data_IF_782014148013
#
_entry.id   IF_782014148013
#
_cell.length_a   1.000
_cell.length_b   1.000
_cell.length_c   1.000
_cell.angle_alpha   90.00
_cell.angle_beta   90.00
_cell.angle_gamma   90.00
#
_symmetry.space_group_name_H-M   'P 1'
#
loop_
_entity.id
_entity.type
_entity.pdbx_description
1 polymer ?
#
# COMPACT_ATOMS: atom_id res chain seq x y z
N UNK A 1 22.50 4.87 -8.52
CA UNK A 1 22.02 5.86 -9.07
C UNK A 1 20.18 5.90 -8.87
N UNK A 2 19.93 6.74 -7.98
CA UNK A 2 18.46 7.01 -7.67
C UNK A 2 18.04 7.59 -8.97
N UNK A 3 17.92 6.98 -9.55
CA UNK A 3 17.18 8.06 -11.35
C UNK A 3 15.36 8.10 -10.96
N UNK A 4 15.09 8.86 -10.84
CA UNK A 4 13.43 9.53 -10.60
C UNK A 4 13.23 9.75 -11.99
N UNK A 5 12.89 9.62 -12.71
CA UNK A 5 12.06 9.60 -14.08
C UNK A 5 11.14 10.42 -13.81
N UNK A 6 11.05 11.78 -14.51
CA UNK A 6 9.62 12.25 -14.02
C UNK A 6 8.41 11.62 -15.44
N UNK A 7 7.10 11.06 -15.24
CA UNK A 7 6.20 11.12 -16.01
C UNK A 7 5.38 12.49 -16.36
N UNK A 8 6.03 13.68 -15.40
CA UNK A 8 5.44 14.58 -16.23
C UNK A 8 4.93 14.92 -17.75
N UNK A 9 4.01 15.70 -17.90
CA UNK A 9 3.67 15.90 -19.05
C UNK A 9 4.68 16.54 -20.11
N UNK A 10 4.93 17.94 -19.68
CA UNK A 10 5.95 18.86 -19.72
C UNK A 10 7.20 18.03 -20.08
N UNK A 11 7.81 17.37 -19.11
CA UNK A 11 9.25 16.59 -19.02
C UNK A 11 8.83 15.56 -20.10
N UNK A 12 7.96 14.63 -20.80
CA UNK A 12 8.07 13.52 -21.73
C UNK A 12 8.46 14.57 -22.94
N UNK A 13 7.79 15.76 -22.96
CA UNK A 13 7.30 16.43 -24.36
C UNK A 13 8.83 17.19 -24.55
N UNK A 14 9.18 17.76 -23.18
CA UNK A 14 11.11 17.66 -23.99
C UNK A 14 11.96 16.73 -23.95
N UNK A 15 11.32 15.51 -23.70
CA UNK A 15 12.41 14.43 -24.20
C UNK A 15 12.25 13.91 -25.05
N UNK A 16 10.81 13.51 -25.16
CA UNK A 16 10.39 12.81 -26.40
C UNK A 16 10.03 14.18 -27.57
N UNK A 17 9.50 14.46 -27.55
CA UNK A 17 8.94 15.55 -28.87
C UNK A 17 10.68 17.15 -28.81
N UNK A 18 11.23 17.25 -28.23
CA UNK A 18 12.39 18.04 -28.04
C UNK A 18 12.25 19.31 -27.82
N UNK A 19 10.91 19.41 -27.34
CA UNK A 19 10.29 20.65 -26.93
C UNK A 19 11.70 22.19 -26.00
N UNK A 20 12.10 22.83 -26.33
CA UNK A 20 12.97 23.49 -25.62
C UNK A 20 12.45 23.84 -24.21
N UNK A 21 13.38 23.67 -23.13
CA UNK A 21 13.31 23.89 -21.67
C UNK A 21 12.82 25.08 -21.36
N UNK A 22 13.16 26.11 -22.42
CA UNK A 22 13.09 27.11 -21.81
C UNK A 22 11.71 28.18 -22.62
N UNK A 23 10.71 27.41 -23.30
CA UNK A 23 9.49 27.79 -24.04
C UNK A 23 8.55 26.91 -23.17
N UNK A 24 8.96 25.79 -22.21
CA UNK A 24 8.00 25.24 -21.60
C UNK A 24 7.71 26.07 -20.13
N UNK A 25 6.21 26.34 -20.40
CA UNK A 25 5.97 26.58 -19.08
C UNK A 25 5.95 25.59 -17.47
N UNK A 26 5.55 25.87 -16.45
CA UNK A 26 5.43 24.63 -15.66
C UNK A 26 4.67 25.52 -14.61
N UNK A 27 3.89 24.51 -13.68
CA UNK A 27 2.33 24.92 -13.06
C UNK A 27 2.84 26.06 -12.02
N UNK A 28 3.81 26.07 -11.47
CA UNK A 28 4.21 27.08 -10.44
C UNK A 28 4.56 28.69 -11.58
N UNK A 29 4.93 28.47 -12.76
CA UNK A 29 5.01 29.67 -13.26
C UNK A 29 3.64 30.06 -13.49
N UNK A 30 2.31 29.51 -13.29
CA UNK A 30 0.88 30.45 -13.72
C UNK A 30 0.10 29.96 -12.63
N UNK A 31 0.79 30.34 -11.28
CA UNK A 31 -0.43 29.15 -10.73
C UNK A 31 -1.03 30.49 -9.97
N UNK A 32 -2.44 30.20 -9.27
CA UNK A 32 -3.54 31.19 -9.11
C UNK A 32 -2.55 31.43 -7.28
N UNK A 33 -2.52 32.79 -7.08
CA UNK A 33 -2.61 33.16 -5.48
C UNK A 33 -2.40 32.23 -4.61
N UNK A 34 -1.32 31.43 -3.72
CA UNK A 34 -1.86 30.25 -2.70
C UNK A 34 -2.85 30.97 -1.81
N UNK A 35 -3.16 31.95 -1.37
CA UNK A 35 -4.17 32.31 -0.77
C UNK A 35 -5.72 31.85 -1.26
N UNK A 36 -5.69 31.78 -2.62
CA UNK A 36 -7.14 30.92 -2.88
C UNK A 36 -6.99 29.51 -3.10
N UNK A 37 -5.87 28.93 -3.03
CA UNK A 37 -5.49 27.51 -2.72
C UNK A 37 -6.77 26.81 -2.24
N UNK A 38 -7.61 25.75 -2.80
CA UNK A 38 -8.50 25.37 -2.64
C UNK A 38 -8.27 24.32 -1.33
N UNK A 39 -8.94 23.82 -0.45
CA UNK A 39 -9.13 22.39 0.78
C UNK A 39 -9.70 21.58 -0.45
N UNK A 40 -8.76 20.63 -0.80
CA UNK A 40 -8.80 19.23 -1.16
C UNK A 40 -8.65 18.20 -0.53
N UNK A 41 -9.59 17.17 -0.15
CA UNK A 41 -9.45 16.02 0.55
C UNK A 41 -8.55 15.16 -0.48
N UNK A 42 -8.44 14.50 -1.51
CA UNK A 42 -8.93 13.61 -2.40
C UNK A 42 -9.46 12.40 -2.26
N UNK A 43 -9.91 12.03 -1.12
CA UNK A 43 -10.39 10.42 -0.81
C UNK A 43 -11.59 11.01 -0.54
N UNK A 44 -12.77 12.27 -0.99
CA UNK A 44 -13.60 12.76 -0.50
C UNK A 44 -14.10 13.50 -1.86
N UNK A 45 -14.19 13.34 -3.25
CA UNK A 45 -13.90 14.44 -4.47
C UNK A 45 -15.43 15.47 -4.51
N UNK A 46 -15.92 15.72 -3.76
CA UNK A 46 -16.85 16.87 -3.27
C UNK A 46 -16.89 17.30 -2.49
N UNK A 47 -17.47 19.00 -2.51
CA UNK A 47 -17.35 20.21 -1.52
C UNK A 47 -18.10 19.36 -0.45
N UNK A 48 -19.15 19.43 -0.29
CA UNK A 48 -19.80 18.81 0.66
C UNK A 48 -19.32 18.09 2.16
N UNK A 49 -17.80 17.02 1.58
CA UNK A 49 -17.47 16.92 2.57
C UNK A 49 -16.53 17.75 3.79
N UNK A 50 -16.60 18.95 3.15
CA UNK A 50 -16.20 20.37 3.74
C UNK A 50 -16.68 21.15 4.54
N UNK A 51 -17.72 22.03 3.43
CA UNK A 51 -18.47 22.81 3.40
C UNK A 51 -20.24 22.62 3.26
N UNK A 52 -20.71 23.90 3.01
CA UNK A 52 -22.07 23.45 2.88
C UNK A 52 -22.56 24.82 1.91
N UNK A 53 -23.59 24.88 1.36
CA UNK A 53 -23.99 26.55 0.83
C UNK A 53 -24.06 27.43 1.44
N UNK A 54 -23.26 28.50 1.27
CA UNK A 54 -23.01 29.80 1.97
C UNK A 54 -21.95 29.46 3.14
N UNK A 55 -20.97 28.70 3.33
CA UNK A 55 -19.94 28.54 3.96
C UNK A 55 -19.01 27.10 4.00
N UNK A 56 -18.29 27.37 2.40
CA UNK A 56 -17.83 26.56 2.04
C UNK A 56 -16.22 25.97 3.02
N UNK A 57 -15.78 26.82 3.52
CA UNK A 57 -14.52 26.91 4.80
C UNK A 57 -13.44 26.10 4.13
N UNK A 58 -13.66 27.16 2.06
CA UNK A 58 -12.08 26.95 1.31
C UNK A 58 -12.24 25.74 0.15
N UNK A 59 -13.00 25.04 0.45
CA UNK A 59 -13.70 24.28 -0.83
C UNK A 59 -13.64 24.66 -2.35
N UNK A 60 -13.93 24.03 -3.18
CA UNK A 60 -13.77 24.93 -4.67
C UNK A 60 -14.52 25.57 -5.10
N UNK A 61 -16.01 25.97 -4.20
CA UNK A 61 -17.22 26.58 -4.71
C UNK A 61 -17.29 28.10 -4.14
N UNK A 62 -16.06 28.25 -3.03
CA UNK A 62 -15.60 29.38 -2.88
C UNK A 62 -14.87 30.11 -3.37
N UNK A 63 -13.82 29.06 -3.99
CA UNK A 63 -12.50 30.17 -4.95
C UNK A 63 -12.64 29.79 -6.21
N UNK A 64 -13.65 28.97 -6.80
CA UNK A 64 -13.54 28.67 -8.38
C UNK A 64 -13.66 29.74 -9.33
N UNK A 65 -14.41 31.03 -8.63
CA UNK A 65 -14.47 32.13 -9.49
C UNK A 65 -13.15 32.79 -9.47
N UNK A 66 -12.04 32.61 -8.53
CA UNK A 66 -10.63 33.49 -8.77
C UNK A 66 -10.10 32.32 -9.92
N UNK A 67 -10.07 31.31 -9.96
CA UNK A 67 -9.37 30.39 -11.01
C UNK A 67 -9.83 30.68 -11.75
N UNK A 68 -11.36 30.70 -12.40
CA UNK A 68 -11.77 31.10 -13.88
C UNK A 68 -11.45 32.58 -14.19
N UNK A 69 -11.13 33.71 -13.30
CA UNK A 69 -10.89 34.66 -13.79
C UNK A 69 -9.46 34.26 -14.15
N UNK A 70 -8.49 33.88 -12.83
CA UNK A 70 -6.98 34.02 -13.66
C UNK A 70 -7.00 33.29 -14.50
N UNK A 71 -7.33 32.40 -15.27
CA UNK A 71 -6.90 31.50 -16.07
C UNK A 71 -7.81 32.16 -17.49
N UNK A 72 -8.97 32.87 -17.61
CA UNK A 72 -9.64 33.70 -18.73
C UNK A 72 -8.55 34.80 -19.01
N UNK A 73 -7.79 35.32 -17.87
CA UNK A 73 -7.38 36.47 -18.07
C UNK A 73 -5.87 36.91 -18.35
N UNK A 74 -5.43 35.49 -17.90
CA UNK A 74 -3.81 35.50 -18.03
C UNK A 74 -3.47 34.94 -18.71
N UNK A 75 -2.55 35.30 -20.10
CA UNK A 75 -2.31 34.81 -21.15
C UNK A 75 -1.39 33.82 -21.07
N UNK A 76 -0.23 33.59 -20.14
CA UNK A 76 0.56 32.57 -20.04
C UNK A 76 -0.06 31.53 -19.12
N UNK A 77 -1.14 31.65 -18.61
CA UNK A 77 -1.84 30.50 -18.13
C UNK A 77 -2.61 29.87 -19.20
N UNK A 78 -3.04 30.50 -20.26
CA UNK A 78 -4.15 30.18 -21.48
C UNK A 78 -2.99 29.20 -22.47
N UNK A 79 -1.70 29.90 -22.56
CA UNK A 79 -0.72 28.97 -22.87
C UNK A 79 -0.15 27.82 -22.84
N UNK A 80 0.16 27.67 -21.53
CA UNK A 80 0.33 26.53 -21.03
C UNK A 80 -0.98 25.54 -20.76
N UNK A 81 -1.91 25.93 -20.80
CA UNK A 81 -3.43 25.47 -21.12
C UNK A 81 -3.97 24.43 -22.67
N UNK A 82 -3.12 25.46 -23.37
CA UNK A 82 -3.00 24.96 -24.66
C UNK A 82 -1.91 24.20 -25.10
N UNK A 83 -0.96 24.31 -24.48
CA UNK A 83 0.30 23.41 -24.77
C UNK A 83 0.31 22.20 -23.96
N UNK A 84 -0.72 22.01 -23.27
CA UNK A 84 -1.57 20.52 -22.60
C UNK A 84 -1.84 19.91 -23.71
N UNK A 85 -2.65 20.68 -24.49
CA UNK A 85 -3.37 19.88 -25.45
C UNK A 85 -2.48 19.42 -26.72
N UNK A 86 -1.69 20.08 -26.90
CA UNK A 86 -0.77 19.99 -28.25
C UNK A 86 -0.17 18.78 -27.22
N UNK A 87 0.88 18.81 -26.73
CA UNK A 87 2.13 18.11 -25.99
C UNK A 87 1.45 16.80 -26.03
N UNK A 88 0.01 16.69 -25.23
CA UNK A 88 -1.06 15.15 -25.32
C UNK A 88 -0.95 14.70 -26.39
N UNK A 89 -1.39 15.40 -27.49
CA UNK A 89 -1.71 14.85 -28.80
C UNK A 89 -0.24 14.37 -29.54
N UNK A 90 0.76 15.24 -29.49
CA UNK A 90 1.98 14.77 -29.98
C UNK A 90 2.80 13.94 -29.93
N UNK A 91 2.12 13.60 -28.03
CA UNK A 91 3.08 12.17 -27.57
C UNK A 91 2.04 11.33 -27.90
N UNK A 92 1.23 10.86 -27.90
CA UNK A 92 0.25 10.31 -28.70
C UNK A 92 0.70 9.73 -29.55
N UNK A 93 0.79 10.91 -30.56
CA UNK A 93 1.09 10.78 -32.44
C UNK A 93 2.81 9.68 -31.78
N UNK A 94 3.84 10.54 -31.29
CA UNK A 94 5.30 9.49 -31.15
C UNK A 94 5.10 8.75 -30.97
N UNK A 95 4.54 8.16 -29.73
CA UNK A 95 4.34 7.07 -29.47
C UNK A 95 3.00 5.63 -30.18
N UNK A 96 3.04 6.42 -31.41
CA UNK A 96 2.87 5.27 -32.23
C UNK A 96 1.16 5.04 -32.27
N UNK A 97 0.64 5.50 -31.54
CA UNK A 97 -0.94 5.80 -31.45
C UNK A 97 -1.78 4.50 -31.14
N UNK A 98 -1.71 3.99 -29.74
CA UNK A 98 -1.63 2.68 -29.19
C UNK A 98 -3.43 2.64 -29.73
N UNK A 99 -3.41 1.68 -30.19
CA UNK A 99 -4.54 1.01 -30.98
C UNK A 99 -5.80 1.06 -29.78
N UNK A 100 -7.26 1.12 -30.39
CA UNK A 100 -8.32 1.14 -29.73
C UNK A 100 -9.07 0.26 -28.48
N UNK A 101 -8.92 0.41 -27.51
CA UNK A 101 -8.94 -1.12 -26.81
C UNK A 101 -7.87 -1.33 -26.31
N UNK A 102 -6.78 -0.57 -26.10
CA UNK A 102 -5.42 -0.84 -25.39
C UNK A 102 -5.72 -0.84 -23.79
N UNK A 103 -5.07 -1.70 -22.56
CA UNK A 103 -5.50 -2.09 -22.01
C UNK A 103 -5.15 -0.92 -20.74
N UNK A 104 -4.26 -0.36 -20.86
CA UNK A 104 -3.86 1.17 -19.73
C UNK A 104 -5.09 2.26 -20.41
N UNK A 105 -5.55 2.87 -21.17
CA UNK A 105 -6.82 3.24 -21.72
C UNK A 105 -8.27 2.65 -20.76
N UNK A 106 -8.45 1.56 -21.62
CA UNK A 106 -9.39 1.17 -20.58
C UNK A 106 -9.38 0.90 -19.43
N UNK A 107 -8.52 0.97 -18.55
CA UNK A 107 -8.39 0.47 -16.91
C UNK A 107 -8.40 2.42 -16.63
N UNK A 108 -8.09 3.24 -16.93
CA UNK A 108 -8.04 4.44 -17.12
C UNK A 108 -9.82 5.48 -17.07
N UNK A 109 -10.06 4.72 -18.14
CA UNK A 109 -12.05 4.61 -18.36
C UNK A 109 -12.90 4.03 -17.17
N UNK A 110 -12.01 2.80 -16.77
CA UNK A 110 -12.79 1.91 -15.22
C UNK A 110 -12.18 2.48 -14.30
N UNK A 111 -11.12 2.58 -13.87
CA UNK A 111 -10.88 3.47 -12.86
C UNK A 111 -11.61 4.66 -12.61
N UNK A 112 -11.51 5.56 -13.27
CA UNK A 112 -12.28 7.22 -13.47
C UNK A 112 -13.78 6.80 -12.89
N UNK A 113 -14.38 6.06 -13.92
CA UNK A 113 -15.87 5.49 -13.10
C UNK A 113 -15.96 4.81 -12.21
N UNK A 114 -15.34 4.00 -11.54
CA UNK A 114 -15.64 3.45 -10.17
C UNK A 114 -15.62 4.20 -8.92
N UNK A 115 -13.88 5.50 -9.38
CA UNK A 115 -13.66 6.44 -8.25
C UNK A 115 -15.09 6.65 -8.36
N UNK A 116 -15.54 7.92 -9.54
CA UNK A 116 -16.49 8.64 -9.24
C UNK A 116 -17.64 7.94 -8.86
N UNK A 117 -18.23 7.12 -9.62
CA UNK A 117 -19.35 5.93 -8.39
C UNK A 117 -19.27 5.67 -7.17
N UNK A 118 -17.69 5.47 -6.57
CA UNK A 118 -17.45 4.35 -5.59
C UNK A 118 -18.65 4.05 -4.41
N UNK A 119 -18.52 3.20 -4.00
CA UNK A 119 -19.75 2.51 -2.82
C UNK A 119 -19.64 2.47 -1.44
N UNK A 120 -21.20 2.59 -0.90
CA UNK A 120 -20.72 2.36 0.75
C UNK A 120 -20.46 1.96 1.72
N UNK A 121 -19.86 2.76 2.86
CA UNK A 121 -19.19 2.17 4.01
C UNK A 121 -20.52 2.35 5.32
N UNK A 122 -20.24 1.00 6.29
CA UNK A 122 -20.89 1.00 7.33
C UNK A 122 -20.23 1.93 8.28
N UNK A 123 -21.33 3.48 8.56
CA UNK A 123 -20.99 4.11 9.43
C UNK A 123 -20.21 3.89 10.62
N UNK A 124 -21.80 2.88 11.49
CA UNK A 124 -21.68 2.73 12.64
C UNK A 124 -20.38 1.98 12.98
N UNK A 125 -20.44 0.80 12.02
CA UNK A 125 -18.96 -0.12 12.54
C UNK A 125 -17.64 0.58 12.63
N UNK A 126 -17.61 1.69 11.57
CA UNK A 126 -16.31 2.52 11.23
C UNK A 126 -16.02 3.04 12.83
N UNK A 127 -17.41 3.60 13.03
CA UNK A 127 -17.20 4.42 14.31
C UNK A 127 -17.03 4.24 15.69
N UNK A 128 -17.63 2.47 15.49
CA UNK A 128 -16.71 1.17 16.32
C UNK A 128 -15.41 1.22 16.55
N UNK A 129 -14.74 0.60 15.42
CA UNK A 129 -13.49 1.08 15.00
C UNK A 129 -12.69 1.71 15.86
N UNK A 130 -13.07 3.00 14.84
CA UNK A 130 -12.65 3.94 15.50
C UNK A 130 -12.33 4.29 16.84
N UNK A 131 -13.46 4.34 17.81
CA UNK A 131 -13.36 4.22 19.20
C UNK A 131 -12.39 3.38 19.49
N UNK A 132 -12.36 2.04 19.05
CA UNK A 132 -11.86 0.85 19.49
C UNK A 132 -9.72 1.09 19.54
N UNK A 133 -10.07 1.97 18.33
CA UNK A 133 -8.24 2.22 18.13
C UNK A 133 -7.75 3.60 18.84
N UNK A 134 -8.91 4.41 19.15
CA UNK A 134 -8.57 5.54 20.43
C UNK A 134 -7.89 4.79 21.59
N UNK A 135 -9.09 3.55 22.31
CA UNK A 135 -8.65 2.79 23.31
C UNK A 135 -7.01 2.27 22.91
N UNK A 136 -6.73 1.65 21.91
CA UNK A 136 -5.86 0.38 22.28
C UNK A 136 -4.61 1.54 21.56
N UNK A 137 -4.70 2.56 21.22
CA UNK A 137 -3.69 3.59 21.28
C UNK A 137 -3.19 4.23 22.76
N UNK A 138 -4.45 4.46 23.43
CA UNK A 138 -4.01 4.65 24.78
C UNK A 138 -3.64 6.01 25.07
N UNK A 139 -2.49 5.86 26.40
CA UNK A 139 -1.66 7.16 26.31
C UNK A 139 -0.08 6.89 25.47
N UNK A 140 -0.06 5.79 25.40
CA UNK A 140 1.54 5.45 24.63
C UNK A 140 2.01 6.16 23.73
N UNK A 141 3.33 6.75 23.91
CA UNK A 141 4.02 8.14 23.59
C UNK A 141 4.39 7.27 21.56
N UNK A 142 3.97 8.44 20.75
CA UNK A 142 4.21 7.42 19.19
C UNK A 142 5.24 8.49 18.41
N UNK A 143 5.64 9.73 19.04
CA UNK A 143 6.44 10.48 18.21
C UNK A 143 8.15 10.08 18.25
N UNK A 144 8.60 9.89 17.67
CA UNK A 144 10.16 9.25 17.16
C UNK A 144 10.55 9.44 18.97
N UNK A 145 10.78 10.60 18.88
CA UNK A 145 11.50 11.13 20.48
C UNK A 145 11.22 10.45 21.56
N UNK A 146 9.63 10.74 22.18
CA UNK A 146 9.23 10.44 22.79
C UNK A 146 9.24 8.84 23.20
N UNK A 147 8.73 8.26 21.73
CA UNK A 147 8.81 6.58 22.06
C UNK A 147 10.18 5.72 22.71
N UNK A 148 11.55 6.58 22.04
CA UNK A 148 12.36 6.61 22.19
C UNK A 148 12.80 6.67 23.74
N UNK A 149 12.59 7.98 24.18
CA UNK A 149 12.48 8.13 25.79
C UNK A 149 11.91 7.15 26.83
N UNK A 150 10.45 6.86 26.09
CA UNK A 150 9.42 5.83 26.74
C UNK A 150 10.28 4.18 26.75
N UNK A 151 11.18 4.01 25.75
CA UNK A 151 11.42 2.65 25.78
C UNK A 151 12.92 2.25 26.57
N UNK A 152 13.77 3.49 26.12
CA UNK A 152 15.13 3.46 27.03
C UNK A 152 14.76 4.08 28.66
N UNK A 153 14.04 4.17 29.47
CA UNK A 153 13.72 3.73 30.97
C UNK A 153 13.70 2.62 31.08
N UNK A 154 13.75 1.72 30.65
CA UNK A 154 13.77 0.21 31.03
C UNK A 154 14.84 -0.73 30.20
N UNK A 155 15.82 0.16 29.49
CA UNK A 155 16.94 -0.27 28.89
C UNK A 155 18.42 0.48 29.93
N UNK A 156 19.09 -0.83 29.88
CA UNK A 156 20.90 -0.52 30.18
C UNK A 156 21.68 0.10 28.88
N UNK A 157 22.67 0.98 29.28
CA UNK A 157 23.47 1.82 28.61
C UNK A 157 23.99 0.95 27.28
N UNK A 158 24.35 -0.47 26.88
CA UNK A 158 24.04 -1.51 26.09
C UNK A 158 23.11 -1.32 25.51
N UNK A 159 22.08 -1.69 25.95
CA UNK A 159 20.65 -1.85 25.48
C UNK A 159 20.27 -0.59 24.69
N UNK A 160 20.35 0.32 24.71
CA UNK A 160 20.18 1.67 24.03
C UNK A 160 20.88 1.83 23.08
N UNK A 161 22.24 1.18 22.74
CA UNK A 161 22.44 1.48 21.27
C UNK A 161 21.77 0.69 20.31
N UNK A 162 20.25 -0.59 20.29
CA UNK A 162 18.95 -0.84 19.72
C UNK A 162 18.81 0.37 18.98
N UNK A 163 18.64 1.55 19.52
CA UNK A 163 17.52 2.82 19.40
C UNK A 163 18.68 3.76 18.67
N UNK A 164 20.19 3.52 18.36
CA UNK A 164 20.28 4.67 17.94
C UNK A 164 19.77 5.64 16.53
N UNK A 165 19.80 4.48 15.50
CA UNK A 165 18.76 4.75 14.40
C UNK A 165 17.68 4.85 14.72
N UNK A 166 16.90 4.81 15.64
CA UNK A 166 16.11 5.40 16.20
C UNK A 166 14.55 4.37 16.22
N UNK A 167 13.12 4.83 16.04
CA UNK A 167 12.36 4.13 16.30
C UNK A 167 11.61 3.22 15.25
N UNK A 168 12.24 3.58 14.35
CA UNK A 168 11.53 2.85 12.74
C UNK A 168 10.75 1.42 13.13
N UNK A 169 9.39 0.98 12.30
CA UNK A 169 9.16 -0.53 12.05
C UNK A 169 9.91 -1.51 12.46
N UNK A 170 10.82 -1.77 11.96
CA UNK A 170 11.43 -2.73 12.28
C UNK A 170 12.85 -2.69 13.22
N UNK A 171 12.79 -1.79 13.76
CA UNK A 171 13.84 -1.53 15.13
C UNK A 171 12.99 -1.49 16.12
N UNK A 172 11.94 -1.81 16.13
CA UNK A 172 10.73 -1.97 17.14
C UNK A 172 10.08 -3.39 17.00
N UNK A 173 10.39 -3.70 15.89
CA UNK A 173 9.87 -5.09 15.63
C UNK A 173 11.30 -6.20 16.30
N UNK A 174 12.29 -5.63 15.67
CA UNK A 174 13.53 -6.47 16.58
C UNK A 174 13.68 -6.64 17.88
N UNK A 175 12.95 -5.46 18.46
CA UNK A 175 12.94 -5.21 19.88
C UNK A 175 11.64 -6.06 20.59
N UNK A 176 10.72 -5.72 20.05
CA UNK A 176 9.26 -6.23 20.37
C UNK A 176 8.92 -7.55 19.91
N UNK A 177 9.13 -7.89 19.04
CA UNK A 177 8.89 -9.34 18.00
C UNK A 177 7.94 -9.29 17.32
N UNK A 178 6.75 -10.05 17.17
CA UNK A 178 5.70 -10.11 16.37
C UNK A 178 4.48 -10.95 16.98
N UNK A 179 3.76 -10.45 15.86
CA UNK A 179 2.07 -11.40 16.34
C UNK A 179 2.52 -12.37 15.47
N UNK A 180 1.92 -13.80 15.73
CA UNK A 180 1.87 -14.90 15.05
C UNK A 180 0.13 -14.88 14.18
N UNK A 181 0.05 -15.98 13.38
CA UNK A 181 -1.41 -15.91 12.88
C UNK A 181 -2.49 -16.06 13.55
N UNK A 182 -2.33 -16.61 14.60
CA UNK A 182 -3.51 -16.69 15.97
C UNK A 182 -3.37 -15.36 16.99
N UNK A 183 -3.18 -14.18 16.60
CA UNK A 183 -2.75 -12.98 17.24
C UNK A 183 -1.78 -12.91 18.78
N UNK A 184 -0.93 -14.00 18.73
CA UNK A 184 -0.05 -14.15 20.13
C UNK A 184 0.88 -13.10 19.89
N UNK A 185 1.79 -12.52 20.85
CA UNK A 185 3.04 -12.19 20.45
C UNK A 185 4.14 -13.11 20.85
N UNK A 186 4.86 -12.90 19.67
CA UNK A 186 5.95 -14.00 19.64
C UNK A 186 7.25 -12.65 20.23
N UNK A 187 7.86 -12.61 21.21
CA UNK A 187 8.76 -11.33 21.87
C UNK A 187 10.08 -11.90 21.57
N UNK A 188 11.02 -11.08 20.71
CA UNK A 188 12.16 -11.37 20.74
C UNK A 188 13.29 -10.86 21.58
N UNK A 189 13.03 -9.94 22.81
CA UNK A 189 14.23 -10.05 23.92
C UNK A 189 13.45 -10.51 24.86
N UNK A 190 14.18 -11.90 25.43
CA UNK A 190 13.24 -12.26 26.77
C UNK A 190 14.44 -12.32 27.58
N UNK A 191 13.93 -12.40 28.34
CA UNK A 191 15.17 -12.68 29.57
C UNK A 191 15.23 -14.25 30.20
N UNK A 192 16.13 -14.73 30.59
CA UNK A 192 16.59 -15.58 31.65
C UNK A 192 15.66 -16.80 31.59
N UNK A 193 14.88 -16.18 32.41
CA UNK A 193 13.18 -16.91 33.16
C UNK A 193 12.05 -16.97 32.31
N UNK A 194 12.36 -16.71 30.68
CA UNK A 194 11.47 -16.68 29.42
C UNK A 194 10.62 -15.46 29.71
N UNK A 195 10.54 -14.46 30.84
CA UNK A 195 9.93 -13.81 30.52
C UNK A 195 9.90 -12.59 29.62
N UNK A 196 8.71 -11.80 28.48
CA UNK A 196 9.33 -10.78 28.05
C UNK A 196 10.44 -9.49 28.48
N UNK A 197 11.47 -9.04 28.25
CA UNK A 197 12.35 -7.91 28.55
C UNK A 197 11.22 -6.59 28.50
N UNK A 198 11.34 -5.60 29.51
CA UNK A 198 10.14 -4.89 29.42
C UNK A 198 10.41 -3.68 28.57
N UNK A 199 12.10 -3.74 27.75
CA UNK A 199 11.81 -2.71 26.48
C UNK A 199 11.04 -3.80 25.12
N UNK A 200 10.80 -4.66 24.94
CA UNK A 200 10.23 -5.42 24.08
C UNK A 200 8.66 -5.03 24.51
N UNK A 201 7.90 -5.11 25.76
CA UNK A 201 6.99 -4.58 25.96
C UNK A 201 6.34 -3.25 25.73
N UNK A 202 7.13 -2.26 25.98
CA UNK A 202 7.35 -0.63 25.44
C UNK A 202 7.28 -0.65 24.03
N UNK A 203 7.93 -1.27 23.53
CA UNK A 203 8.16 -1.23 21.85
C UNK A 203 6.97 -1.90 21.26
N UNK A 204 6.22 -2.81 21.68
CA UNK A 204 5.43 -3.45 21.58
C UNK A 204 4.19 -2.23 21.46
N UNK A 205 4.04 -2.44 22.41
CA UNK A 205 2.42 -0.88 22.93
C UNK A 205 2.62 0.53 21.63
N UNK A 206 4.65 0.83 21.86
CA UNK A 206 4.62 1.80 20.74
C UNK A 206 3.76 1.65 19.38
N UNK A 207 4.52 0.45 18.93
CA UNK A 207 3.80 -0.09 17.84
C UNK A 207 2.39 -0.18 17.53
N UNK A 208 1.81 -0.91 18.33
CA UNK A 208 0.21 -0.96 18.47
C UNK A 208 -0.53 0.18 18.47
N UNK A 209 -0.05 1.38 19.44
CA UNK A 209 -0.22 2.74 18.95
C UNK A 209 -0.17 3.48 17.86
N UNK A 210 0.94 2.99 17.21
CA UNK A 210 1.25 3.36 16.39
C UNK A 210 0.07 2.72 14.85
N UNK A 211 0.18 2.00 14.79
CA UNK A 211 -0.72 1.15 14.10
C UNK A 211 -2.14 1.49 13.95
N UNK A 212 -2.33 1.48 15.38
CA UNK A 212 -3.54 1.92 15.96
C UNK A 212 -4.11 3.73 15.39
N UNK A 213 -3.10 4.60 15.66
CA UNK A 213 -2.94 5.93 14.83
C UNK A 213 -3.86 5.96 13.44
N UNK A 214 -2.74 5.27 12.72
CA UNK A 214 -2.65 4.95 11.45
C UNK A 214 -4.45 4.50 11.02
N UNK A 215 -4.65 3.45 11.48
CA UNK A 215 -6.03 3.02 11.33
C UNK A 215 -7.29 3.86 11.59
N UNK A 216 -7.02 4.58 12.54
CA UNK A 216 -7.92 5.70 13.24
C UNK A 216 -7.62 6.63 12.15
N UNK A 217 -6.84 7.18 11.53
CA UNK A 217 -6.77 8.23 10.36
C UNK A 217 -7.67 8.14 8.98
N UNK A 218 -7.63 6.78 9.18
CA UNK A 218 -8.01 6.17 7.95
C UNK A 218 -9.74 5.92 8.10
N UNK A 219 -10.21 5.49 9.24
CA UNK A 219 -11.79 5.81 9.68
C UNK A 219 -12.00 7.16 10.00
N UNK A 220 -11.35 8.01 10.40
CA UNK A 220 -11.78 9.42 10.61
C UNK A 220 -11.85 10.09 8.66
N UNK A 221 -10.90 9.40 7.68
CA UNK A 221 -11.25 10.47 6.54
C UNK A 221 -12.55 9.60 5.97
N UNK A 222 -12.58 8.00 6.14
CA UNK A 222 -13.83 7.27 5.55
C UNK A 222 -15.41 7.91 6.59
N UNK A 223 -15.56 8.11 7.54
CA UNK A 223 -16.28 8.89 8.22
C UNK A 223 -16.82 10.52 7.13
N UNK A 224 -15.93 10.84 7.56
CA UNK A 224 -15.62 12.23 6.69
C UNK A 224 -16.29 12.33 5.20
N UNK A 225 -15.82 11.24 4.30
CA UNK A 225 -16.38 11.24 2.99
C UNK A 225 -17.82 9.94 3.25
N UNK A 226 -18.29 9.68 4.44
CA UNK A 226 -18.93 8.63 4.71
C UNK A 226 -19.54 8.01 3.26
N UNK A 227 -18.68 7.62 2.10
CA UNK A 227 -18.95 6.85 1.27
C UNK A 227 -17.32 6.66 1.11
N UNK A 228 -17.24 5.41 0.11
CA UNK A 228 -15.56 4.93 -0.26
C UNK A 228 -15.45 5.12 -1.64
N UNK A 229 -15.00 6.09 -2.06
CA UNK A 229 -14.31 6.47 -3.59
C UNK A 229 -12.66 6.01 -3.61
N UNK A 230 -12.80 4.96 -4.33
CA UNK A 230 -11.51 4.09 -4.33
C UNK A 230 -10.54 4.86 -5.67
N UNK A 231 -9.23 5.49 -5.32
CA UNK A 231 -8.69 5.79 -6.31
C UNK A 231 -7.61 5.31 -6.50
N UNK A 232 -6.95 5.02 -8.02
CA UNK A 232 -5.74 4.47 -8.35
C UNK A 232 -4.44 5.28 -9.61
N UNK A 233 -3.70 4.98 -9.52
CA UNK A 233 -2.81 5.56 -10.89
C UNK A 233 -2.83 4.10 -11.06
N UNK A 234 -2.81 4.41 -12.80
CA UNK A 234 -2.90 3.75 -13.48
C UNK A 234 -1.68 3.90 -14.05
N UNK A 235 -0.58 2.26 -14.30
CA UNK A 235 0.72 2.33 -14.47
C UNK A 235 1.57 3.10 -13.21
N UNK A 236 0.98 3.13 -11.79
CA UNK A 236 1.64 3.90 -10.54
C UNK A 236 2.71 3.47 -9.71
N UNK A 237 3.46 2.39 -10.53
CA UNK A 237 4.50 1.22 -10.10
C UNK A 237 5.42 0.93 -11.24
N UNK A 238 6.87 0.79 -10.95
CA UNK A 238 7.39 0.19 -12.13
C UNK A 238 7.07 -1.33 -12.65
N UNK A 239 6.26 -2.32 -12.02
CA UNK A 239 6.14 -3.40 -12.28
C UNK A 239 4.33 -3.07 -12.64
N UNK A 240 4.25 -1.93 -13.65
CA UNK A 240 3.06 -1.55 -14.34
C UNK A 240 2.07 -1.89 -13.37
N UNK A 241 1.84 -2.40 -12.04
CA UNK A 241 0.73 -2.45 -11.33
C UNK A 241 0.00 -1.03 -10.84
N UNK A 242 -1.14 -1.03 -10.57
CA UNK A 242 -1.92 0.52 -10.48
C UNK A 242 -1.34 0.45 -8.99
N UNK A 243 -1.53 1.46 -8.37
CA UNK A 243 -1.10 2.03 -6.93
C UNK A 243 -1.75 3.38 -6.30
N UNK A 244 -2.64 2.68 -4.93
CA UNK A 244 -3.59 3.18 -4.66
C UNK A 244 -3.25 5.31 -3.96
N UNK A 245 -4.12 6.34 -4.72
CA UNK A 245 -3.62 7.59 -4.61
C UNK A 245 -4.76 8.02 -3.56
N UNK A 246 -4.52 9.54 -3.51
CA UNK A 246 -5.76 10.52 -2.90
C UNK A 246 -5.67 10.58 -1.49
N UNK A 247 -4.48 10.28 -0.59
CA UNK A 247 -4.52 10.13 0.75
C UNK A 247 -5.38 9.11 1.18
N UNK A 248 -5.83 8.03 0.50
CA UNK A 248 -6.37 7.10 1.46
C UNK A 248 -6.18 5.84 0.30
N UNK A 249 -4.97 4.94 0.90
CA UNK A 249 -4.79 3.82 -0.26
C UNK A 249 -5.89 2.60 -0.02
N UNK A 250 -6.71 2.67 -0.92
CA UNK A 250 -7.51 1.63 -1.53
C UNK A 250 -7.15 -0.47 -1.02
N UNK A 251 -5.73 0.26 -2.08
CA UNK A 251 -5.20 -1.52 -2.02
C UNK A 251 -4.53 -1.30 -0.43
N UNK A 252 -4.48 -0.62 0.35
CA UNK A 252 -4.08 -0.56 1.57
C UNK A 252 -4.69 -0.96 2.98
N UNK A 253 -6.23 -0.71 2.67
CA UNK A 253 -6.80 -1.13 3.16
C UNK A 253 -6.57 -2.54 4.26
N UNK A 254 -6.36 -3.24 5.99
CA UNK A 254 -6.47 -3.62 6.78
C UNK A 254 -6.89 -4.92 6.40
N UNK A 255 -6.57 -6.34 5.91
CA UNK A 255 -7.35 -7.46 5.41
C UNK A 255 -7.55 -8.14 6.75
N UNK A 256 -7.95 -7.73 7.53
CA UNK A 256 -8.42 -8.41 8.97
C UNK A 256 -9.87 -7.81 8.75
N UNK A 257 -10.90 -9.27 9.51
CA UNK A 257 -12.11 -9.37 8.80
C UNK A 257 -12.79 -8.40 9.76
N UNK A 258 -12.42 -7.67 10.81
CA UNK A 258 -13.45 -6.85 11.33
C UNK A 258 -13.00 -5.29 10.92
N UNK A 259 -12.09 -5.05 9.63
CA UNK A 259 -11.91 -3.82 9.27
C UNK A 259 -12.96 -4.16 7.84
N UNK A 260 -12.56 -5.34 6.90
CA UNK A 260 -13.37 -5.63 5.78
C UNK A 260 -14.94 -5.68 6.31
N UNK A 261 -15.40 -6.26 7.43
CA UNK A 261 -16.81 -5.83 7.28
C UNK A 261 -17.63 -4.51 7.78
N UNK A 262 -16.73 -3.20 7.60
CA UNK A 262 -17.05 -1.97 7.42
C UNK A 262 -17.27 -1.74 5.94
N UNK A 263 -17.10 -2.53 5.01
CA UNK A 263 -17.34 -2.15 3.92
C UNK A 263 -18.48 -3.47 3.22
N UNK A 264 -19.71 -2.76 3.24
CA UNK A 264 -20.36 -4.16 2.61
C UNK A 264 -20.50 -4.64 1.30
N UNK A 265 -19.85 -3.49 0.24
CA UNK A 265 -19.84 -3.73 -0.99
C UNK A 265 -21.15 -3.69 -1.46
N UNK A 266 -21.99 -2.43 -1.10
CA UNK A 266 -22.94 -2.52 -2.02
C UNK A 266 -23.09 -0.92 -2.44
N UNK A 267 -24.30 -0.43 -2.62
CA UNK A 267 -24.71 1.12 -3.24
C UNK A 267 -26.04 1.01 -2.77
N UNK A 268 -26.43 1.45 -1.61
CA UNK A 268 -27.66 1.54 -0.97
C UNK A 268 -28.74 2.42 -1.55
N UNK A 269 -28.20 3.51 -2.12
CA UNK A 269 -29.25 4.31 -2.65
C UNK A 269 -29.40 3.67 -4.41
N UNK A 270 -28.62 3.06 -4.98
CA UNK A 270 -29.10 2.48 -6.07
C UNK A 270 -29.32 1.53 -6.32
N UNK A 271 -29.43 0.84 -4.70
CA UNK A 271 -29.84 -0.74 -4.60
C UNK A 271 -29.19 -2.20 -5.20
N UNK A 272 -27.86 -1.79 -5.55
CA UNK A 272 -26.59 -3.03 -6.04
C UNK A 272 -26.23 -3.24 -4.43
N UNK A 273 -25.85 -4.85 -4.79
CA UNK A 273 -25.02 -5.58 -4.18
C UNK A 273 -24.02 -5.43 -5.07
N UNK A 274 -22.81 -5.34 -4.84
CA UNK A 274 -21.21 -5.48 -5.83
C UNK A 274 -20.62 -6.68 -4.99
N UNK A 275 -19.93 -7.12 -6.14
CA UNK A 275 -18.96 -8.55 -6.02
C UNK A 275 -17.84 -8.31 -6.21
N UNK A 276 -16.92 -9.07 -5.52
CA UNK A 276 -15.40 -9.70 -5.51
C UNK A 276 -15.26 -10.52 -6.38
N UNK A 277 -14.39 -10.26 -6.82
CA UNK A 277 -13.50 -11.38 -7.57
C UNK A 277 -11.77 -11.62 -6.76
N UNK A 278 -10.96 -12.82 -6.96
CA UNK A 278 -9.42 -12.89 -6.51
C UNK A 278 -9.09 -14.03 -7.51
N UNK A 279 -7.79 -13.50 -7.83
CA UNK A 279 -7.45 -14.89 -8.91
C UNK A 279 -6.20 -15.63 -7.95
N UNK A 280 -6.91 -16.96 -8.18
CA UNK A 280 -6.48 -17.82 -7.16
C UNK A 280 -4.90 -18.14 -7.36
N UNK A 281 -4.29 -18.11 -6.68
CA UNK A 281 -2.73 -18.21 -6.83
C UNK A 281 -1.76 -17.45 -8.47
N UNK A 282 -1.86 -16.45 -8.59
CA UNK A 282 -2.13 -15.34 -9.94
C UNK A 282 -0.31 -15.64 -9.92
N UNK A 283 0.71 -15.52 -9.03
CA UNK A 283 1.98 -15.10 -8.86
C UNK A 283 2.16 -16.75 -9.38
N UNK A 284 2.06 -17.71 -9.12
CA UNK A 284 2.58 -19.35 -9.03
C UNK A 284 2.25 -19.45 -10.17
N UNK A 285 1.03 -18.98 -11.09
CA UNK A 285 0.19 -19.12 -12.62
C UNK A 285 1.36 -19.07 -13.36
N UNK A 286 1.49 -17.65 -12.83
CA UNK A 286 2.83 -17.18 -13.93
C UNK A 286 4.19 -17.32 -13.94
N UNK A 287 4.28 -17.76 -12.71
CA UNK A 287 5.81 -18.71 -12.39
C UNK A 287 6.16 -19.43 -13.17
N UNK A 288 5.24 -20.76 -13.16
CA UNK A 288 5.63 -21.86 -13.64
C UNK A 288 4.52 -21.79 -15.30
N UNK A 289 4.40 -20.66 -15.93
CA UNK A 289 4.61 -20.57 -17.18
C UNK A 289 5.78 -20.16 -17.84
N UNK A 290 6.32 -19.49 -16.53
CA UNK A 290 7.61 -18.81 -17.44
C UNK A 290 8.49 -19.49 -17.12
N UNK A 291 8.59 -20.47 -15.88
CA UNK A 291 9.59 -21.17 -15.89
C UNK A 291 9.54 -23.27 -16.71
N UNK A 292 8.39 -23.07 -17.68
CA UNK A 292 8.23 -24.09 -18.02
C UNK A 292 8.97 -25.18 -17.26
N UNK A 293 8.44 -25.25 -16.46
CA UNK A 293 8.61 -26.52 -15.75
C UNK A 293 7.81 -27.66 -15.90
N UNK A 294 7.94 -28.79 -16.34
CA UNK A 294 7.05 -29.79 -16.57
C UNK A 294 6.40 -30.56 -15.32
N UNK A 295 7.64 -30.57 -14.55
CA UNK A 295 7.47 -31.24 -13.03
C UNK A 295 6.43 -30.31 -12.35
N UNK A 296 6.83 -29.20 -11.77
CA UNK A 296 6.01 -28.18 -11.81
C UNK A 296 4.78 -28.23 -11.98
N UNK A 297 4.27 -28.06 -13.58
CA UNK A 297 3.04 -27.84 -13.96
C UNK A 297 1.97 -29.75 -13.67
N UNK A 298 2.94 -30.36 -13.54
CA UNK A 298 2.02 -31.71 -13.27
C UNK A 298 1.72 -31.73 -12.34
N UNK A 299 2.48 -31.35 -11.23
CA UNK A 299 1.97 -31.00 -9.42
C UNK A 299 0.72 -30.32 -9.38
N UNK A 300 1.11 -28.91 -9.73
CA UNK A 300 0.19 -27.75 -9.90
C UNK A 300 -1.46 -28.26 -10.71
N UNK A 301 -1.35 -29.06 -11.34
CA UNK A 301 -2.32 -30.11 -12.09
C UNK A 301 -2.66 -30.66 -11.31
N UNK A 302 -1.98 -31.74 -10.45
CA UNK A 302 -2.41 -32.34 -9.37
C UNK A 302 -3.21 -31.59 -8.25
N UNK A 303 -3.48 -30.81 -8.37
CA UNK A 303 -3.76 -29.57 -7.46
C UNK A 303 -2.71 -29.74 -5.92
N UNK A 304 -1.19 -30.25 -5.77
CA UNK A 304 -0.59 -29.73 -4.78
C UNK A 304 -0.36 -28.31 -4.69
N UNK A 305 0.52 -27.78 -3.89
CA UNK A 305 0.43 -26.60 -3.60
C UNK A 305 1.99 -26.25 -3.75
N UNK A 306 2.36 -25.40 -4.56
CA UNK A 306 3.77 -25.10 -4.71
C UNK A 306 4.51 -24.79 -3.34
N UNK A 307 3.80 -23.92 -1.84
CA UNK A 307 3.84 -23.78 -0.94
C UNK A 307 4.43 -25.29 0.04
N UNK A 308 3.60 -25.93 -0.33
CA UNK A 308 4.19 -27.25 0.72
C UNK A 308 5.34 -28.37 -0.34
N UNK A 309 5.34 -27.96 -1.65
CA UNK A 309 6.74 -28.27 -2.03
C UNK A 309 7.76 -27.82 -1.92
N UNK A 310 7.75 -26.29 -1.47
CA UNK A 310 8.79 -25.67 -1.15
C UNK A 310 9.22 -26.31 0.23
N UNK A 311 8.12 -26.11 0.73
CA UNK A 311 8.26 -26.09 2.55
C UNK A 311 9.00 -27.93 2.57
N UNK A 312 8.33 -28.99 1.71
CA UNK A 312 9.15 -30.09 1.88
C UNK A 312 10.81 -30.35 1.53
N UNK A 313 11.26 -29.23 0.76
CA UNK A 313 12.58 -29.26 0.27
C UNK A 313 13.46 -28.30 1.56
N UNK A 314 12.65 -27.58 2.18
CA UNK A 314 13.20 -27.16 3.36
C UNK A 314 12.91 -26.97 4.65
N UNK A 315 12.43 -28.34 5.16
CA UNK A 315 12.02 -28.72 6.34
C UNK A 315 12.19 -30.89 6.04
N UNK A 316 12.87 -31.18 5.20
CA UNK A 316 12.79 -32.70 4.80
C UNK A 316 11.62 -33.29 5.79
N UNK A 317 10.44 -32.84 4.99
CA UNK A 317 9.15 -33.40 5.74
C UNK A 317 8.15 -33.33 5.02
N UNK A 318 7.82 -34.54 4.27
CA UNK A 318 7.42 -35.07 3.32
C UNK A 318 5.49 -34.08 3.79
N UNK A 319 5.36 -34.04 1.91
CA UNK A 319 4.61 -33.36 1.67
C UNK A 319 2.79 -33.59 2.38
N UNK A 320 2.62 -34.60 2.63
CA UNK A 320 1.24 -34.74 3.09
C UNK A 320 1.43 -34.15 4.71
N UNK A 321 2.52 -34.45 5.58
CA UNK A 321 2.77 -34.18 6.68
C UNK A 321 2.33 -33.01 6.78
N UNK A 322 3.16 -31.93 5.97
CA UNK A 322 3.17 -30.57 5.80
C UNK A 322 1.72 -29.88 5.92
N UNK A 323 0.95 -30.67 4.43
CA UNK A 323 -0.31 -30.00 4.47
C UNK A 323 -1.53 -30.15 5.42
N UNK A 324 -0.94 -31.67 6.24
CA UNK A 324 -2.13 -31.82 7.41
C UNK A 324 -1.50 -31.39 8.70
N UNK A 325 -0.54 -30.59 8.57
CA UNK A 325 -0.41 -29.44 9.96
C UNK A 325 -0.50 -28.17 9.89
N UNK A 326 -1.12 -27.84 8.16
CA UNK A 326 -1.30 -26.73 7.62
C UNK A 326 -2.22 -25.31 8.98
N UNK A 327 -1.75 -24.76 9.38
CA UNK A 327 -2.21 -23.71 10.54
C UNK A 327 -1.62 -24.48 11.46
N UNK A 328 -1.30 -25.24 12.22
CA UNK A 328 -0.76 -25.77 13.28
C UNK A 328 0.26 -25.47 13.41
N UNK A 329 1.52 -25.77 12.35
CA UNK A 329 2.45 -25.88 12.87
C UNK A 329 3.33 -24.72 11.53
N UNK A 330 4.12 -23.78 11.75
CA UNK A 330 4.66 -22.92 10.69
C UNK A 330 5.62 -23.42 9.18
N UNK A 331 5.48 -25.04 9.05
CA UNK A 331 6.15 -25.26 7.92
C UNK A 331 5.36 -24.76 6.70
N UNK A 332 4.39 -24.62 6.27
CA UNK A 332 3.43 -24.25 5.17
C UNK A 332 3.76 -22.68 5.14
N UNK A 333 3.89 -22.33 6.53
CA UNK A 333 3.28 -20.61 6.15
C UNK A 333 5.11 -20.11 5.98
N UNK A 334 6.41 -20.99 6.35
CA UNK A 334 7.02 -20.70 5.65
C UNK A 334 7.97 -20.76 4.17
N UNK A 335 7.39 -21.99 3.92
CA UNK A 335 7.31 -22.47 2.55
C UNK A 335 6.73 -21.11 1.51
N UNK A 336 5.25 -21.04 1.89
CA UNK A 336 5.03 -19.49 1.45
C UNK A 336 6.21 -18.77 1.22
N UNK A 337 6.42 -18.04 2.42
CA UNK A 337 7.50 -16.99 2.27
C UNK A 337 8.51 -17.12 2.13
N UNK A 338 9.28 -18.12 1.55
CA UNK A 338 10.59 -18.89 1.12
C UNK A 338 10.14 -18.45 -0.31
N UNK A 339 9.15 -19.23 -0.73
CA UNK A 339 9.24 -19.32 -2.33
C UNK A 339 8.33 -17.86 -2.50
N UNK A 340 7.46 -17.14 -2.39
CA UNK A 340 7.85 -15.45 -3.12
C UNK A 340 8.77 -14.81 -2.66
N UNK A 341 9.53 -15.68 -1.85
CA UNK A 341 11.20 -14.29 -1.70
C UNK A 341 11.79 -15.12 -3.04
N UNK A 342 11.67 -16.01 -3.18
CA UNK A 342 12.61 -16.36 -5.03
C UNK A 342 11.82 -15.98 -6.11
N UNK A 343 10.35 -15.84 -5.87
CA UNK A 343 9.79 -15.28 -7.12
C UNK A 343 9.68 -13.84 -7.31
N UNK A 344 10.56 -13.27 -6.44
CA UNK A 344 10.80 -11.55 -6.31
C UNK A 344 12.16 -11.30 -6.38
N UNK A 345 12.74 -12.34 -6.64
CA UNK A 345 14.61 -12.04 -7.29
C UNK A 345 15.34 -12.41 -5.72
N UNK A 346 14.69 -13.00 -4.70
CA UNK A 346 15.72 -13.44 -3.79
C UNK A 346 16.77 -14.07 -3.69
N UNK A 347 17.53 -14.62 -2.59
CA UNK A 347 18.55 -15.71 -2.99
C UNK A 347 18.23 -16.60 -1.43
N UNK A 348 19.26 -17.52 -1.39
CA UNK A 348 19.62 -17.98 0.02
C UNK A 348 19.38 -17.32 0.92
N UNK A 349 20.50 -16.20 1.16
CA UNK A 349 20.60 -15.38 1.72
C UNK A 349 19.12 -14.48 2.58
N UNK A 350 18.37 -14.49 1.18
CA UNK A 350 17.29 -13.74 1.78
C UNK A 350 16.20 -14.83 2.45
N UNK A 351 16.00 -16.05 2.40
CA UNK A 351 15.52 -17.39 2.82
C UNK A 351 15.71 -17.32 4.54
N UNK A 352 17.35 -16.97 4.53
CA UNK A 352 17.82 -17.27 5.77
C UNK A 352 17.45 -15.53 6.54
N UNK A 353 17.59 -14.78 6.14
CA UNK A 353 16.94 -13.25 6.71
C UNK A 353 15.24 -13.28 6.97
N UNK A 354 14.94 -14.00 6.70
CA UNK A 354 13.09 -14.50 6.85
C UNK A 354 12.80 -15.35 7.50
N UNK A 355 13.51 -16.58 7.72
CA UNK A 355 12.81 -17.72 8.15
C UNK A 355 13.62 -18.02 9.55
N UNK A 356 14.92 -17.69 9.62
CA UNK A 356 16.08 -17.55 10.60
C UNK A 356 16.28 -19.39 10.52
N UNK A 357 16.33 -19.53 9.34
CA UNK A 357 17.27 -21.16 9.03
C UNK A 357 18.45 -20.96 8.54
N UNK A 358 19.48 -21.97 8.57
CA UNK A 358 20.86 -21.85 8.64
C UNK A 358 20.72 -21.71 6.93
N UNK A 359 22.24 -21.33 6.61
CA UNK A 359 22.41 -20.81 4.65
C UNK A 359 22.57 -22.39 4.36
N UNK A 360 23.17 -23.62 5.08
CA UNK A 360 22.81 -24.78 3.91
C UNK A 360 21.36 -25.82 3.64
N UNK A 361 20.37 -25.40 4.77
CA UNK A 361 19.34 -25.63 4.42
C UNK A 361 18.56 -24.60 3.46
N UNK A 362 19.33 -23.52 3.46
CA UNK A 362 18.55 -22.28 2.27
C UNK A 362 18.69 -22.83 1.32
N UNK A 363 20.29 -22.91 0.84
CA UNK A 363 20.87 -23.40 -0.64
C UNK A 363 20.24 -24.87 -0.87
N UNK A 364 20.23 -25.75 -0.17
CA UNK A 364 19.01 -26.89 -0.16
C UNK A 364 17.95 -26.42 -0.95
N UNK A 365 17.01 -26.15 -0.12
CA UNK A 365 15.82 -25.75 -0.22
C UNK A 365 16.00 -25.30 -2.02
N UNK A 366 16.48 -24.13 -2.14
CA UNK A 366 16.58 -23.26 -3.77
C UNK A 366 17.13 -24.01 -4.84
N UNK A 367 17.77 -24.73 -4.60
CA UNK A 367 18.86 -25.83 -5.66
C UNK A 367 17.52 -27.33 -5.61
N UNK A 368 16.65 -27.67 -4.45
CA UNK A 368 16.21 -28.35 -4.56
C UNK A 368 14.91 -28.52 -5.59
N UNK A 369 14.31 -27.09 -5.30
CA UNK A 369 13.40 -26.89 -6.11
C UNK A 369 13.24 -26.38 -7.44
N UNK A 370 14.38 -25.31 -7.82
CA UNK A 370 15.31 -24.99 -9.09
C UNK A 370 15.14 -25.82 -9.67
#
# INVERSE_FOLDING_TARGET
LTFHASGQLKELARHALGVDKDLILKFTDIEVNPHWKPVDLGYAPFALAIGKPGNWKGAWPEVIQHYISHWFHNPLAKKYAQDDVIYTRDLYKHFDSPPPGDDDSELACMVGAARWRGFDIDIEKIQKQRLNTIKQAGSTPTAPKQARYYIEEVMDNTEKIALVEGTGAMILESIAGKEDETGNWIYAWIKDDKTPHPAAIRAREVLQARRANKERENYDKLLLARHFHASFKVIGTLSARMAGDNKLNPQGIKAKKYVRRCFPLADFVAGFVLCGGDFVSFEVVLAEAVYNDPKLREDLLAGKSIHGLFAEQLFDIDYDTIMATKKTTDYYTDGKRGIFSQLYGGNEHTIVDRLGVDIETAIKANEGFM
#
